data_IF_991210619798
#
_entry.id   IF_991210619798
#
_cell.length_a   1.000
_cell.length_b   1.000
_cell.length_c   1.000
_cell.angle_alpha   90.00
_cell.angle_beta   90.00
_cell.angle_gamma   90.00
#
_symmetry.space_group_name_H-M   'P 1'
#
loop_
_entity.id
_entity.type
_entity.pdbx_description
1 polymer ?
#
# COMPACT_ATOMS: atom_id res chain seq x y z
N UNK A 1 4.30 -43.65 -68.93
CA UNK A 1 4.74 -44.23 -67.56
C UNK A 1 5.21 -43.15 -66.71
N UNK A 2 4.42 -42.31 -66.29
CA UNK A 2 3.35 -42.93 -65.21
C UNK A 2 4.03 -43.41 -63.79
N UNK A 3 4.21 -42.46 -62.74
CA UNK A 3 3.66 -43.15 -61.07
C UNK A 3 3.84 -41.21 -60.77
N UNK A 4 2.54 -41.05 -60.36
CA UNK A 4 2.22 -39.63 -59.41
C UNK A 4 2.00 -40.05 -57.81
N UNK A 5 3.38 -39.71 -57.60
CA UNK A 5 3.38 -39.94 -55.86
C UNK A 5 2.63 -39.01 -55.53
N UNK A 6 1.34 -39.85 -55.10
CA UNK A 6 -0.08 -38.84 -54.28
C UNK A 6 0.60 -39.05 -52.43
N UNK A 7 1.25 -38.59 -51.79
CA UNK A 7 1.18 -38.30 -50.26
C UNK A 7 0.80 -37.55 -49.71
N UNK A 8 -0.67 -38.31 -49.05
CA UNK A 8 -1.62 -37.53 -48.12
C UNK A 8 -0.76 -37.13 -47.04
N UNK A 9 -0.93 -35.65 -46.84
CA UNK A 9 -0.63 -35.29 -44.92
C UNK A 9 -2.10 -35.41 -44.52
N UNK A 10 -2.45 -36.22 -44.06
CA UNK A 10 -3.34 -36.15 -42.75
C UNK A 10 -2.78 -35.02 -41.67
N UNK A 11 -3.73 -34.17 -41.61
CA UNK A 11 -3.50 -33.02 -40.86
C UNK A 11 -4.45 -32.97 -39.71
N UNK A 12 -3.27 -33.01 -38.46
CA UNK A 12 -3.48 -33.25 -36.98
C UNK A 12 -3.86 -31.63 -36.99
N UNK A 13 -5.23 -31.46 -36.64
CA UNK A 13 -5.25 -29.86 -36.48
C UNK A 13 -5.44 -30.31 -34.46
N UNK A 14 -4.02 -29.35 -34.29
CA UNK A 14 -3.92 -29.30 -32.55
C UNK A 14 -4.71 -28.10 -32.53
N UNK A 15 -5.87 -28.20 -31.89
CA UNK A 15 -7.02 -27.09 -31.63
C UNK A 15 -6.13 -26.79 -30.06
N UNK A 16 -5.03 -25.90 -30.03
CA UNK A 16 -4.70 -24.60 -29.52
C UNK A 16 -5.81 -23.91 -28.35
N UNK A 17 -6.34 -24.33 -27.39
CA UNK A 17 -7.30 -23.66 -26.35
C UNK A 17 -6.07 -22.61 -25.79
N UNK A 18 -6.67 -21.19 -26.25
CA UNK A 18 -5.46 -20.22 -25.01
C UNK A 18 -6.87 -19.80 -24.44
N UNK A 19 -6.61 -20.18 -23.22
CA UNK A 19 -7.05 -20.06 -21.77
C UNK A 19 -6.51 -18.18 -21.63
N UNK A 20 -7.32 -17.44 -22.38
CA UNK A 20 -7.62 -15.74 -22.54
C UNK A 20 -7.75 -15.57 -21.07
N UNK A 21 -6.54 -15.86 -19.87
CA UNK A 21 -6.99 -15.18 -18.74
C UNK A 21 -5.70 -14.09 -19.02
N UNK A 22 -6.17 -13.15 -19.10
CA UNK A 22 -5.84 -11.57 -18.82
C UNK A 22 -5.54 -11.02 -17.57
N UNK A 23 -3.97 -11.68 -17.36
CA UNK A 23 -3.13 -11.00 -16.69
C UNK A 23 -3.09 -9.67 -16.89
N UNK A 24 -3.55 -8.94 -16.43
CA UNK A 24 -3.50 -7.13 -16.77
C UNK A 24 -1.79 -7.55 -16.31
N UNK A 25 -0.94 -6.72 -16.90
CA UNK A 25 0.38 -7.14 -16.70
C UNK A 25 0.58 -5.86 -15.07
N UNK A 26 0.62 -6.51 -13.92
CA UNK A 26 0.33 -5.68 -12.53
C UNK A 26 1.62 -4.53 -13.00
N UNK A 27 1.47 -3.68 -13.12
CA UNK A 27 2.67 -2.43 -13.66
C UNK A 27 3.63 -2.22 -12.19
N UNK A 28 4.57 -2.49 -12.01
CA UNK A 28 5.76 -2.65 -11.35
C UNK A 28 5.40 -0.98 -10.15
N UNK A 29 4.53 -1.67 -8.92
CA UNK A 29 4.41 -0.54 -8.37
C UNK A 29 5.28 0.40 -7.69
N UNK A 30 7.14 -0.15 -7.37
CA UNK A 30 7.57 0.92 -7.50
C UNK A 30 8.35 1.54 -8.56
N UNK A 31 8.56 1.04 -9.94
CA UNK A 31 8.48 1.97 -11.37
C UNK A 31 7.73 3.03 -11.56
N UNK A 32 6.06 2.80 -10.75
CA UNK A 32 5.31 3.54 -10.73
C UNK A 32 5.30 4.80 -9.72
N UNK A 33 5.82 4.37 -9.08
CA UNK A 33 6.36 5.17 -7.63
C UNK A 33 6.83 6.53 -8.01
N UNK A 34 8.43 6.05 -8.47
CA UNK A 34 9.45 6.51 -9.54
C UNK A 34 8.84 7.62 -10.79
N UNK A 35 8.00 7.08 -11.22
CA UNK A 35 7.29 7.50 -12.78
C UNK A 35 6.58 8.93 -12.50
N UNK A 36 6.30 9.00 -11.26
CA UNK A 36 4.82 9.58 -10.53
C UNK A 36 5.75 10.48 -9.80
N UNK A 37 6.45 10.63 -9.80
CA UNK A 37 7.85 11.39 -8.61
C UNK A 37 6.99 11.32 -7.30
N UNK A 38 6.75 10.62 -6.75
CA UNK A 38 5.99 10.22 -5.21
C UNK A 38 7.18 10.34 -4.20
N UNK A 39 8.52 9.84 -4.67
CA UNK A 39 9.59 10.18 -3.89
C UNK A 39 9.72 11.58 -3.44
N UNK A 40 9.63 12.61 -3.99
CA UNK A 40 10.14 13.91 -3.80
C UNK A 40 9.72 14.07 -2.82
N UNK A 41 8.42 14.09 -2.30
CA UNK A 41 7.95 14.22 -1.05
C UNK A 41 7.50 13.29 -0.20
N UNK A 42 7.37 11.96 -0.21
CA UNK A 42 7.38 10.77 0.38
C UNK A 42 8.60 10.39 0.80
N UNK A 43 9.45 10.53 0.22
CA UNK A 43 10.99 9.74 0.39
C UNK A 43 11.13 8.66 -0.88
N UNK A 44 12.33 8.38 -1.10
CA UNK A 44 12.86 7.49 -2.01
C UNK A 44 11.91 5.75 -1.13
N UNK A 45 12.06 5.60 -0.08
CA UNK A 45 11.96 4.54 0.71
C UNK A 45 10.62 4.80 1.04
N UNK A 46 9.44 5.33 0.70
CA UNK A 46 8.14 5.86 1.00
C UNK A 46 7.96 6.14 2.78
N UNK A 47 8.89 5.42 3.32
CA UNK A 47 9.09 5.82 4.83
C UNK A 47 9.55 7.22 5.31
N UNK A 48 10.80 7.86 4.84
CA UNK A 48 11.18 9.18 5.69
C UNK A 48 11.06 9.72 4.17
N UNK A 49 9.80 10.86 4.74
CA UNK A 49 9.36 11.65 3.88
C UNK A 49 10.34 13.37 4.20
N UNK A 50 10.42 13.82 2.85
CA UNK A 50 11.30 15.28 2.77
C UNK A 50 11.13 15.97 4.22
N UNK A 51 9.79 16.22 4.30
CA UNK A 51 9.35 17.13 5.19
C UNK A 51 8.41 16.40 6.13
N UNK A 52 8.61 16.65 7.82
CA UNK A 52 7.66 16.07 8.45
C UNK A 52 6.56 16.16 8.84
N UNK A 53 5.45 16.69 7.83
CA UNK A 53 4.03 16.95 7.41
C UNK A 53 3.80 16.20 6.18
N UNK A 54 4.71 15.68 5.64
CA UNK A 54 4.13 14.69 4.40
C UNK A 54 4.20 13.25 5.21
N UNK A 55 3.41 12.49 4.85
CA UNK A 55 2.55 11.34 5.37
C UNK A 55 3.49 9.93 5.01
N UNK A 56 4.33 9.05 5.80
CA UNK A 56 4.39 7.78 5.83
C UNK A 56 3.52 7.00 5.23
N UNK A 57 4.28 7.05 3.83
CA UNK A 57 3.40 5.27 3.01
C UNK A 57 3.87 3.80 2.99
N UNK A 58 5.53 3.37 3.73
CA UNK A 58 5.89 2.48 3.52
C UNK A 58 4.76 1.51 4.74
N UNK A 59 4.14 0.47 4.31
CA UNK A 59 3.70 -0.56 5.13
C UNK A 59 2.47 0.03 5.77
N UNK A 60 1.66 0.69 5.04
CA UNK A 60 0.21 1.31 4.84
C UNK A 60 -0.66 -0.04 4.35
N UNK A 61 -1.86 0.31 4.69
CA UNK A 61 -3.01 -0.77 4.76
C UNK A 61 -3.10 -0.05 3.22
N UNK A 62 -3.07 -1.40 2.20
CA UNK A 62 -3.49 -1.22 0.49
C UNK A 62 -5.18 -0.52 0.62
N UNK A 63 -5.56 -1.13 1.27
CA UNK A 63 -7.15 -0.32 1.05
C UNK A 63 -7.34 0.56 1.11
N UNK A 64 -6.71 1.43 2.41
CA UNK A 64 -6.77 2.77 2.70
C UNK A 64 -5.89 3.48 2.08
N UNK A 65 -4.62 3.08 1.04
CA UNK A 65 -3.73 3.88 0.24
C UNK A 65 -4.99 4.02 -1.09
N UNK A 66 -5.39 2.97 -1.25
CA UNK A 66 -6.57 3.31 -2.61
C UNK A 66 -7.67 3.76 -2.72
N UNK A 67 -7.99 4.33 -1.48
CA UNK A 67 -9.01 4.55 -0.99
C UNK A 67 -8.52 6.62 -0.60
N UNK A 68 -7.30 6.76 0.04
CA UNK A 68 -7.52 8.42 -0.40
C UNK A 68 -6.73 8.55 -1.47
N UNK A 69 -5.77 7.57 -2.51
CA UNK A 69 -5.45 8.08 -3.88
C UNK A 69 -6.91 8.58 -4.71
N UNK A 70 -8.02 7.83 -4.37
CA UNK A 70 -9.04 8.15 -5.21
C UNK A 70 -9.90 9.30 -4.40
N UNK A 71 -9.92 9.13 -3.36
CA UNK A 71 -10.39 10.71 -2.86
C UNK A 71 -9.56 12.06 -3.46
N UNK A 72 -8.19 11.79 -3.06
CA UNK A 72 -7.47 12.99 -3.36
C UNK A 72 -8.11 13.02 -5.46
N UNK A 73 -7.72 12.33 -6.18
CA UNK A 73 -8.00 11.89 -7.34
C UNK A 73 -9.01 13.02 -7.92
N UNK A 74 -10.32 12.72 -7.04
CA UNK A 74 -11.45 12.73 -7.69
C UNK A 74 -11.68 14.34 -6.90
N UNK A 75 -11.04 14.61 -5.73
CA UNK A 75 -11.35 15.77 -5.07
C UNK A 75 -12.17 15.71 -4.23
N UNK A 76 -12.91 14.40 -3.23
CA UNK A 76 -13.27 14.41 -2.48
C UNK A 76 -12.36 14.73 -1.53
N UNK A 77 -11.35 14.52 -1.13
CA UNK A 77 -10.18 14.99 -0.15
C UNK A 77 -9.64 16.50 -0.66
N UNK A 78 -10.15 17.55 -0.07
CA UNK A 78 -9.53 18.48 -0.21
C UNK A 78 -9.44 19.01 0.45
N UNK A 79 -8.24 19.05 1.73
CA UNK A 79 -7.74 19.44 2.76
C UNK A 79 -6.09 19.31 2.78
N UNK A 80 -5.55 20.32 3.67
CA UNK A 80 -4.08 20.76 3.96
C UNK A 80 -3.10 20.09 2.13
N UNK A 81 -2.34 19.75 1.93
CA UNK A 81 -1.41 19.24 0.93
C UNK A 81 -2.21 18.75 0.29
N UNK A 82 -3.50 18.17 -0.19
CA UNK A 82 -4.21 17.29 -0.91
C UNK A 82 -4.33 17.91 -2.33
N UNK A 83 -4.82 19.54 -2.36
CA UNK A 83 -4.23 19.76 -3.31
C UNK A 83 -3.10 19.62 -4.64
N UNK A 84 -2.22 19.80 -3.94
CA UNK A 84 -0.62 19.84 -4.32
C UNK A 84 -0.87 18.05 -4.98
N UNK A 85 -1.11 17.27 -4.08
CA UNK A 85 -1.13 15.84 -4.73
C UNK A 85 -2.19 15.65 -5.70
N UNK A 86 -3.17 15.90 -5.39
CA UNK A 86 -4.40 16.11 -6.91
C UNK A 86 -3.64 16.15 -8.30
N UNK A 87 -2.46 17.05 -8.20
CA UNK A 87 -1.64 17.48 -9.47
C UNK A 87 -1.35 16.10 -10.30
N UNK A 88 -0.40 15.43 -8.94
CA UNK A 88 0.31 14.03 -9.31
C UNK A 88 -0.64 13.35 -9.66
N UNK A 89 -1.79 12.77 -8.62
CA UNK A 89 -2.90 11.93 -9.08
C UNK A 89 -3.97 11.63 -10.25
N UNK A 90 -3.63 12.97 -11.14
CA UNK A 90 -4.17 13.41 -12.52
C UNK A 90 -3.73 12.16 -13.66
N UNK A 91 -2.38 11.84 -13.47
CA UNK A 91 -1.87 11.13 -14.63
C UNK A 91 -1.75 9.82 -13.85
N UNK A 92 -2.34 9.21 -12.91
CA UNK A 92 -2.25 8.12 -12.12
C UNK A 92 -3.60 7.08 -13.02
N UNK A 93 -3.40 6.43 -13.01
CA UNK A 93 -4.94 5.18 -13.83
C UNK A 93 -4.79 4.21 -12.59
N UNK A 94 -6.34 3.82 -12.43
CA UNK A 94 -7.24 2.94 -11.60
C UNK A 94 -5.96 1.51 -11.47
N UNK A 95 -5.51 0.93 -12.80
CA UNK A 95 -4.28 -0.25 -12.24
C UNK A 95 -2.94 0.48 -11.23
N UNK A 96 -2.80 1.21 -12.10
CA UNK A 96 -1.42 1.86 -11.13
C UNK A 96 -1.74 2.33 -10.26
N UNK A 97 -2.94 2.71 -9.42
CA UNK A 97 -3.62 3.03 -7.99
C UNK A 97 -2.96 1.38 -7.29
N UNK A 98 -3.53 0.33 -7.36
CA UNK A 98 -3.84 -0.28 -7.24
C UNK A 98 -2.20 -1.08 -7.07
N UNK A 99 -1.38 -1.26 -8.22
CA UNK A 99 -0.14 -1.40 -8.14
C UNK A 99 0.99 -0.94 -6.83
N UNK A 100 0.62 0.54 -6.80
CA UNK A 100 1.69 1.84 -6.18
C UNK A 100 1.16 1.20 -4.54
N UNK A 101 -0.43 0.60 -4.43
CA UNK A 101 -0.77 0.68 -3.08
C UNK A 101 -0.02 -0.96 -2.65
N UNK A 102 -0.15 -2.01 -3.89
CA UNK A 102 -0.16 -3.11 -3.16
C UNK A 102 1.82 -2.96 -2.81
N UNK A 103 3.04 -2.18 -3.83
CA UNK A 103 3.65 -1.94 -3.31
C UNK A 103 4.00 -1.61 -1.70
N UNK A 104 3.18 -0.59 -1.50
CA UNK A 104 3.73 0.50 -0.26
C UNK A 104 2.96 -0.44 0.69
N UNK A 105 1.89 -1.42 0.65
CA UNK A 105 2.15 -2.20 1.88
C UNK A 105 2.61 -3.34 1.76
N UNK A 106 3.16 -3.43 1.36
CA UNK A 106 4.86 -4.58 1.12
C UNK A 106 5.70 -4.19 2.07
N UNK A 107 6.12 -2.68 2.21
CA UNK A 107 7.31 -2.39 2.86
C UNK A 107 7.21 -2.17 4.38
N UNK A 108 8.16 -2.13 4.83
CA UNK A 108 8.22 -2.80 6.27
C UNK A 108 7.82 -1.23 7.39
N UNK A 109 6.73 -0.88 7.31
CA UNK A 109 6.77 0.01 8.72
C UNK A 109 7.64 0.07 9.82
N UNK A 110 8.46 0.88 10.31
CA UNK A 110 8.63 0.79 11.95
C UNK A 110 7.86 2.05 12.61
N UNK A 111 6.63 1.27 13.01
CA UNK A 111 6.12 1.58 14.07
C UNK A 111 7.10 2.65 14.80
N UNK A 112 6.33 4.16 15.03
CA UNK A 112 7.29 4.90 15.62
C UNK A 112 6.63 4.31 17.04
N UNK A 113 7.61 4.00 18.33
CA UNK A 113 7.57 3.69 19.54
C UNK A 113 6.29 4.62 20.69
N UNK A 114 5.55 5.48 19.53
CA UNK A 114 4.66 6.02 20.28
C UNK A 114 3.64 5.53 21.22
N UNK A 115 3.28 4.14 20.64
CA UNK A 115 2.30 3.05 20.78
C UNK A 115 2.68 2.36 22.47
N UNK A 116 4.04 1.69 22.29
CA UNK A 116 4.81 1.22 23.41
C UNK A 116 4.65 2.45 24.47
N UNK A 117 5.48 3.36 24.62
CA UNK A 117 5.66 4.40 25.23
C UNK A 117 5.09 4.81 26.16
N UNK A 118 3.67 4.88 25.74
CA UNK A 118 2.33 5.19 25.76
C UNK A 118 1.39 3.98 26.77
N UNK A 119 1.55 2.98 26.04
CA UNK A 119 1.02 1.56 27.09
C UNK A 119 1.72 1.69 28.45
N UNK A 120 3.29 1.55 28.53
CA UNK A 120 4.28 1.36 29.09
C UNK A 120 3.97 2.31 30.39
N UNK A 121 3.82 3.72 30.10
CA UNK A 121 3.68 4.59 31.07
C UNK A 121 2.23 4.97 31.55
N UNK A 122 1.78 4.44 31.00
CA UNK A 122 -0.37 4.04 31.33
C UNK A 122 -0.15 2.97 32.57
N UNK A 123 0.26 1.90 32.18
CA UNK A 123 0.38 0.51 32.95
C UNK A 123 1.33 0.75 34.36
N UNK A 124 2.08 1.58 33.74
CA UNK A 124 3.29 2.12 35.38
C UNK A 124 1.96 2.82 36.08
N UNK A 125 1.56 3.69 35.76
CA UNK A 125 0.68 4.37 36.61
C UNK A 125 -0.75 4.09 36.93
N UNK A 126 -1.36 3.26 36.23
CA UNK A 126 -2.34 2.22 36.78
C UNK A 126 -1.96 1.21 37.70
N UNK A 127 -0.80 0.76 37.85
CA UNK A 127 -0.18 -0.23 38.66
C UNK A 127 0.36 0.51 40.17
N UNK A 128 0.98 1.57 39.79
CA UNK A 128 1.44 2.57 41.06
C UNK A 128 0.39 3.17 42.00
N UNK A 129 -0.90 3.27 41.20
CA UNK A 129 -2.09 3.73 41.31
C UNK A 129 -2.80 2.62 42.61
N UNK A 130 -2.78 1.38 41.62
CA UNK A 130 -3.34 0.17 42.55
C UNK A 130 -2.44 -0.22 43.55
N UNK A 131 -1.35 -0.05 43.64
CA UNK A 131 -0.49 -0.25 44.98
C UNK A 131 -0.29 0.69 46.44
N UNK A 132 -0.95 1.83 45.67
CA UNK A 132 -1.77 3.16 46.58
C UNK A 132 -2.56 2.89 47.26
N UNK A 133 -3.58 2.37 46.68
CA UNK A 133 -4.83 2.09 47.18
C UNK A 133 -4.90 0.40 48.19
N UNK A 134 -4.23 -0.25 47.68
CA UNK A 134 -4.01 -1.38 48.09
C UNK A 134 -3.07 -1.58 49.79
N UNK A 135 -2.07 -0.38 49.39
CA UNK A 135 -1.36 0.23 50.95
C UNK A 135 -2.18 1.24 51.88
N UNK A 136 -3.30 1.54 51.27
CA UNK A 136 -3.99 2.55 52.08
C UNK A 136 -4.50 2.31 53.51
N UNK A 137 -4.15 2.62 54.76
CA UNK A 137 -4.72 2.04 56.31
C UNK A 137 -5.95 2.64 56.10
N UNK A 138 -6.72 0.99 56.39
CA UNK A 138 -8.08 0.75 56.62
C UNK A 138 -8.46 1.24 57.66
N UNK A 139 -8.67 2.86 57.92
CA UNK A 139 -9.55 3.62 59.00
C UNK A 139 -10.83 2.93 58.38
N UNK A 140 -11.26 2.58 59.25
CA UNK A 140 -12.53 1.87 59.49
C UNK A 140 -13.26 2.65 60.85
N UNK A 141 -13.79 3.49 61.39
CA UNK A 141 -14.03 3.65 62.69
C UNK A 141 -15.17 2.76 63.26
#
# INVERSE_FOLDING_TARGET
MGKKLRTAVAGISVAVMSLGGSVAAMADGVALYYKYTCYTCHGNDAKTPILPMYPKLAGQNKQYIIAQMKDIKSGKRNNGYSATMKGIMYGVTEPEIEAIAEWLESLEQKKAPLQEAASENLEQKIIKGRLRDANRPSTFQ
#
